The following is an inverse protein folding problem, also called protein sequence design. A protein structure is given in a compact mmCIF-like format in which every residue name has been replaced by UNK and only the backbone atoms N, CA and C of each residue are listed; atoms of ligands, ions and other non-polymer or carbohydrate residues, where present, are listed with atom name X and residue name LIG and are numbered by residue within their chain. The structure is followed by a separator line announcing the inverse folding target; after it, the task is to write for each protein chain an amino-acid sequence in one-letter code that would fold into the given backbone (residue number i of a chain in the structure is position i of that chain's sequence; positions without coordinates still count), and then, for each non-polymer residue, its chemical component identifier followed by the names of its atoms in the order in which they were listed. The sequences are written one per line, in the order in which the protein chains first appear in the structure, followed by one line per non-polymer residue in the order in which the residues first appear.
data_IF_088400474164
#
_entry.id   IF_088400474164
#
_cell.length_a   1.000
_cell.length_b   1.000
_cell.length_c   1.000
_cell.angle_alpha   90.00
_cell.angle_beta   90.00
_cell.angle_gamma   90.00
#
_symmetry.space_group_name_H-M   'P 1'
#
loop_
_entity.id
_entity.type
_entity.pdbx_description
1 polymer ?
#
# COMPACT_ATOMS: atom_id res chain seq x y z
N UNK A 1 -16.35 -32.86 2.07
CA UNK A 1 -15.78 -33.71 0.89
C UNK A 1 -14.07 -33.31 0.68
N UNK A 2 -13.47 -35.06 1.04
CA UNK A 2 -12.21 -35.07 1.08
C UNK A 2 -11.86 -34.97 -0.07
N UNK A 3 -10.58 -33.52 -0.19
CA UNK A 3 -10.16 -33.26 -1.82
C UNK A 3 -9.08 -34.31 -1.31
N UNK A 4 -8.95 -35.59 -2.52
CA UNK A 4 -7.83 -36.47 -2.76
C UNK A 4 -6.43 -35.17 -2.96
N UNK A 5 -5.57 -35.17 -2.18
CA UNK A 5 -4.39 -34.24 -2.85
C UNK A 5 -3.38 -35.96 -3.33
N UNK A 6 -3.40 -35.43 -4.35
CA UNK A 6 -2.18 -36.23 -4.99
C UNK A 6 -1.07 -36.27 -3.86
N UNK A 7 0.20 -37.46 -4.68
CA UNK A 7 1.13 -37.42 -3.82
C UNK A 7 2.06 -36.10 -3.49
N UNK A 8 2.01 -35.34 -4.47
CA UNK A 8 2.42 -33.57 -4.62
C UNK A 8 1.61 -32.48 -3.80
N UNK A 9 0.56 -32.70 -3.22
CA UNK A 9 -0.71 -32.35 -2.25
C UNK A 9 -1.34 -31.21 -3.32
N UNK A 10 -1.44 -31.35 -5.00
CA UNK A 10 -2.37 -30.81 -5.91
C UNK A 10 -3.24 -31.78 -6.18
N UNK A 11 -4.36 -31.11 -6.67
CA UNK A 11 -5.71 -31.72 -6.67
C UNK A 11 -5.45 -32.02 -8.35
N UNK A 12 -5.91 -33.36 -8.90
CA UNK A 12 -5.97 -34.13 -10.26
C UNK A 12 -5.64 -32.97 -11.47
N UNK A 13 -6.51 -31.88 -11.27
CA UNK A 13 -6.44 -31.01 -12.38
C UNK A 13 -5.55 -29.96 -12.70
N UNK A 14 -5.02 -29.64 -11.32
CA UNK A 14 -3.67 -28.95 -10.98
C UNK A 14 -2.49 -29.85 -11.52
N UNK A 15 -2.43 -30.86 -11.00
CA UNK A 15 -1.25 -32.04 -11.75
C UNK A 15 -1.00 -32.31 -12.56
N UNK A 16 -2.08 -32.56 -13.43
CA UNK A 16 -2.20 -32.42 -15.01
C UNK A 16 -1.92 -31.70 -15.95
N UNK A 17 -2.05 -30.23 -15.22
CA UNK A 17 -1.95 -28.83 -15.94
C UNK A 17 -0.28 -28.73 -15.84
N UNK A 18 0.27 -28.78 -14.14
CA UNK A 18 1.78 -28.79 -14.33
C UNK A 18 2.81 -29.83 -15.52
N UNK A 19 2.20 -30.77 -14.75
CA UNK A 19 2.84 -31.69 -15.76
C UNK A 19 2.74 -31.38 -17.23
N UNK A 20 1.44 -31.00 -17.61
CA UNK A 20 1.90 -30.09 -19.00
C UNK A 20 2.70 -28.81 -19.38
N UNK A 21 2.63 -27.97 -18.17
CA UNK A 21 3.46 -26.75 -18.56
C UNK A 21 5.02 -27.21 -18.38
N UNK A 22 5.39 -28.20 -17.51
CA UNK A 22 7.14 -28.83 -17.23
C UNK A 22 7.30 -29.43 -18.16
N UNK A 23 6.64 -30.30 -19.07
CA UNK A 23 6.71 -31.11 -20.35
C UNK A 23 6.76 -30.57 -21.83
N UNK A 24 6.51 -29.17 -21.90
CA UNK A 24 6.12 -28.16 -22.68
C UNK A 24 7.50 -27.79 -23.34
N UNK A 25 8.12 -27.47 -24.50
CA UNK A 25 8.81 -27.45 -25.54
C UNK A 25 9.78 -25.81 -24.52
N UNK A 26 8.67 -25.07 -24.64
CA UNK A 26 8.86 -23.81 -23.93
C UNK A 26 9.30 -23.07 -22.62
N UNK A 27 9.48 -24.39 -21.80
CA UNK A 27 9.29 -24.53 -20.23
C UNK A 27 10.33 -23.43 -19.75
N UNK A 28 11.59 -23.99 -20.14
CA UNK A 28 12.80 -22.81 -19.88
C UNK A 28 12.58 -21.27 -19.68
N UNK A 29 11.95 -20.99 -21.13
CA UNK A 29 11.97 -19.29 -21.81
C UNK A 29 10.06 -18.88 -20.53
N UNK A 30 9.77 -20.23 -20.32
CA UNK A 30 8.43 -20.11 -19.53
C UNK A 30 8.37 -19.38 -17.93
N UNK A 31 9.55 -20.37 -17.28
CA UNK A 31 10.32 -19.95 -16.04
C UNK A 31 11.28 -18.58 -16.12
N UNK A 32 12.10 -18.53 -17.33
CA UNK A 32 12.54 -17.06 -17.02
C UNK A 32 11.82 -15.80 -17.09
N UNK A 33 10.41 -15.81 -18.17
CA UNK A 33 9.72 -14.78 -17.75
C UNK A 33 8.76 -14.62 -16.62
N UNK A 34 8.75 -15.51 -15.65
CA UNK A 34 8.04 -15.67 -14.61
C UNK A 34 9.45 -14.91 -13.40
N UNK A 35 10.74 -15.89 -13.79
CA UNK A 35 11.35 -15.39 -12.97
C UNK A 35 11.71 -13.83 -13.23
N UNK A 36 11.35 -13.33 -14.15
CA UNK A 36 12.12 -11.75 -14.47
C UNK A 36 10.53 -10.93 -13.95
N UNK A 37 9.08 -11.29 -13.62
CA UNK A 37 8.28 -10.49 -13.23
C UNK A 37 8.24 -10.77 -11.58
N UNK A 38 9.39 -11.26 -10.78
CA UNK A 38 9.58 -11.79 -9.73
C UNK A 38 9.25 -12.94 -9.00
N UNK A 39 8.55 -13.68 -10.13
CA UNK A 39 7.13 -14.53 -9.64
C UNK A 39 6.01 -14.26 -9.22
N UNK A 40 5.65 -13.18 -10.33
CA UNK A 40 4.29 -12.61 -9.89
C UNK A 40 2.85 -13.65 -10.16
N UNK A 41 2.21 -13.38 -9.23
CA UNK A 41 1.39 -14.16 -9.20
C UNK A 41 0.10 -14.31 -10.19
N UNK A 42 -0.28 -13.09 -10.76
CA UNK A 42 -0.84 -12.63 -11.67
C UNK A 42 -0.62 -11.85 -12.93
N UNK A 43 0.25 -12.35 -13.74
CA UNK A 43 1.11 -11.30 -14.63
C UNK A 43 0.15 -10.75 -15.50
N UNK A 44 0.35 -10.02 -16.47
CA UNK A 44 -0.16 -9.57 -17.44
C UNK A 44 0.13 -9.66 -18.50
N UNK A 45 -0.42 -10.71 -19.14
CA UNK A 45 -0.05 -10.46 -20.56
C UNK A 45 0.07 -9.55 -21.41
N UNK A 46 1.03 -9.35 -22.81
CA UNK A 46 1.17 -8.92 -23.78
C UNK A 46 0.93 -9.59 -25.00
N UNK A 47 0.71 -8.86 -26.05
CA UNK A 47 1.22 -9.72 -27.21
C UNK A 47 1.78 -8.38 -28.24
N UNK A 48 2.83 -8.89 -28.54
CA UNK A 48 3.34 -8.09 -30.47
C UNK A 48 4.69 -8.16 -30.17
N UNK A 49 5.27 -6.85 -30.55
CA UNK A 49 6.79 -6.97 -30.90
C UNK A 49 7.13 -5.63 -30.82
N UNK A 50 8.61 -5.24 -30.45
CA UNK A 50 9.53 -4.09 -30.38
C UNK A 50 10.76 -4.64 -31.38
N UNK A 51 11.35 -3.15 -32.26
CA UNK A 51 11.96 -3.15 -32.99
C UNK A 51 12.67 -2.24 -32.87
N UNK A 52 14.43 -1.97 -32.47
CA UNK A 52 15.53 -1.09 -32.12
C UNK A 52 16.40 -0.97 -33.67
N UNK A 53 16.07 -0.01 -34.10
CA UNK A 53 16.61 0.91 -35.75
C UNK A 53 17.93 1.67 -35.25
N UNK A 54 18.83 1.93 -35.97
CA UNK A 54 19.75 3.27 -35.60
C UNK A 54 19.05 3.52 -36.44
N UNK A 55 19.02 5.28 -35.88
CA UNK A 55 18.22 6.07 -37.23
C UNK A 55 18.89 6.51 -38.16
N UNK A 56 20.01 6.31 -37.88
CA UNK A 56 21.00 7.13 -39.36
C UNK A 56 21.26 6.21 -40.25
N UNK A 57 21.38 4.88 -40.50
CA UNK A 57 21.55 3.90 -40.95
C UNK A 57 20.32 3.16 -41.47
N UNK A 58 19.00 3.26 -40.46
CA UNK A 58 18.14 2.44 -40.61
C UNK A 58 18.47 0.67 -40.28
N UNK A 59 19.42 0.82 -40.23
CA UNK A 59 19.44 -0.80 -39.75
C UNK A 59 19.00 -1.59 -38.29
N UNK A 60 18.43 -2.82 -38.66
CA UNK A 60 18.06 -3.03 -37.23
C UNK A 60 19.01 -3.77 -36.27
N UNK A 61 18.87 -3.33 -35.64
CA UNK A 61 19.88 -3.66 -34.20
C UNK A 61 19.24 -5.29 -33.28
N UNK A 62 18.03 -4.88 -33.26
CA UNK A 62 17.45 -5.75 -32.63
C UNK A 62 15.60 -5.99 -32.58
N UNK A 63 15.37 -6.82 -32.78
CA UNK A 63 13.89 -7.57 -33.06
C UNK A 63 13.44 -8.26 -32.04
N UNK A 64 12.52 -8.13 -31.42
CA UNK A 64 11.88 -9.24 -30.35
C UNK A 64 10.39 -9.10 -30.74
N UNK A 65 9.62 -10.53 -31.02
CA UNK A 65 7.91 -10.68 -31.05
C UNK A 65 7.96 -11.62 -30.27
N UNK A 66 6.66 -11.85 -29.40
CA UNK A 66 5.66 -12.56 -28.47
C UNK A 66 4.97 -13.89 -29.85
N UNK A 67 5.91 -13.22 -30.96
CA UNK A 67 5.16 -14.85 -31.60
C UNK A 67 5.93 -16.19 -31.25
N UNK A 68 7.29 -16.22 -30.97
CA UNK A 68 8.02 -17.42 -30.46
C UNK A 68 7.85 -17.78 -29.21
N UNK A 69 7.00 -17.00 -28.23
CA UNK A 69 6.99 -17.00 -26.93
C UNK A 69 6.33 -17.92 -26.32
N UNK A 70 6.27 -18.46 -24.80
CA UNK A 70 5.44 -19.53 -24.41
C UNK A 70 3.87 -19.18 -24.08
N UNK A 71 2.97 -19.53 -25.32
CA UNK A 71 1.71 -19.08 -25.11
C UNK A 71 1.44 -17.40 -26.06
N UNK A 72 2.61 -17.51 -27.53
CA UNK A 72 2.10 -16.20 -27.94
C UNK A 72 2.10 -15.09 -27.15
N UNK A 73 3.70 -15.02 -25.56
CA UNK A 73 2.62 -13.92 -24.90
C UNK A 73 4.08 -14.24 -24.60
N UNK A 74 4.16 -12.32 -23.69
CA UNK A 74 5.05 -11.46 -22.84
C UNK A 74 4.41 -11.19 -21.71
N UNK A 75 5.17 -11.83 -20.15
CA UNK A 75 4.52 -11.90 -19.20
C UNK A 75 4.89 -10.88 -18.43
N UNK A 76 3.85 -9.76 -17.95
CA UNK A 76 4.65 -8.34 -17.21
C UNK A 76 4.01 -8.41 -15.88
N UNK A 77 5.03 -8.16 -14.83
CA UNK A 77 4.42 -8.01 -13.03
C UNK A 77 3.03 -7.43 -13.27
N UNK A 78 1.98 -7.97 -12.56
CA UNK A 78 0.74 -6.86 -12.43
C UNK A 78 0.95 -5.64 -11.19
N UNK A 79 2.43 -5.41 -10.93
CA UNK A 79 2.32 -3.90 -9.87
C UNK A 79 1.20 -3.93 -8.89
N UNK A 80 0.06 -5.52 -8.39
CA UNK A 80 -0.81 -4.94 -7.66
C UNK A 80 0.55 -4.58 -5.97
N UNK A 81 -0.15 -4.11 -5.32
CA UNK A 81 0.48 -3.93 -4.12
C UNK A 81 -0.63 -4.67 -2.81
N UNK A 82 -1.81 -5.63 -2.94
CA UNK A 82 -1.90 -6.49 -2.29
C UNK A 82 -1.16 -7.76 -2.03
N UNK A 83 -0.61 -8.27 -0.71
CA UNK A 83 0.13 -9.33 -0.59
C UNK A 83 -1.16 -10.75 -0.78
N UNK A 84 -2.66 -10.03 -0.55
CA UNK A 84 -3.47 -11.23 -0.89
C UNK A 84 -3.17 -11.72 -2.21
N UNK A 85 -3.17 -10.73 -3.23
CA UNK A 85 -3.26 -10.62 -4.92
C UNK A 85 -1.89 -11.48 -5.35
N UNK A 86 -0.97 -10.45 -5.21
CA UNK A 86 0.41 -11.15 -5.80
C UNK A 86 1.54 -10.54 -4.08
N UNK A 87 1.74 -11.67 -3.87
CA UNK A 87 2.86 -11.29 -2.92
C UNK A 87 4.03 -10.72 -3.24
N UNK A 88 4.66 -10.96 -4.44
CA UNK A 88 6.03 -10.48 -5.05
C UNK A 88 5.46 -9.55 -5.44
N UNK A 89 4.06 -8.91 -6.04
CA UNK A 89 4.24 -7.44 -6.40
C UNK A 89 4.39 -6.36 -5.20
N UNK A 90 3.26 -7.05 -4.06
CA UNK A 90 3.28 -6.83 -3.27
C UNK A 90 4.47 -5.87 -1.75
N UNK A 91 5.57 -7.26 -1.87
CA UNK A 91 7.08 -6.86 -1.56
C UNK A 91 7.78 -5.67 -2.32
N UNK A 92 7.93 -5.62 -3.57
CA UNK A 92 8.46 -5.10 -4.25
C UNK A 92 7.60 -2.92 -3.84
N UNK A 93 6.34 -3.30 -3.70
CA UNK A 93 5.29 -2.31 -3.35
C UNK A 93 5.39 -1.75 -1.99
N UNK A 94 6.26 -2.87 -0.72
CA UNK A 94 6.21 -2.41 0.24
C UNK A 94 7.66 -1.48 0.47
N UNK A 95 8.78 -2.47 -0.25
CA UNK A 95 9.89 -1.95 -0.38
C UNK A 95 10.01 -0.48 -0.43
N UNK A 96 9.27 -0.32 -1.66
CA UNK A 96 8.96 1.62 -1.93
C UNK A 96 8.76 2.66 -0.95
N UNK A 97 7.39 2.01 -0.60
CA UNK A 97 7.08 2.64 0.43
C UNK A 97 7.98 3.02 1.67
N UNK A 98 8.90 1.54 2.26
CA UNK A 98 9.91 1.98 2.98
C UNK A 98 10.94 2.90 2.72
N UNK A 99 11.26 2.80 1.04
CA UNK A 99 12.51 3.20 0.65
C UNK A 99 11.70 5.18 0.80
N UNK A 100 10.75 5.56 0.55
CA UNK A 100 10.02 6.48 0.11
C UNK A 100 9.97 7.60 1.82
N UNK A 101 9.66 6.58 2.57
CA UNK A 101 9.26 7.27 4.38
C UNK A 101 10.37 7.08 4.56
N UNK A 102 11.35 6.36 4.69
CA UNK A 102 13.01 6.15 5.01
C UNK A 102 13.66 7.09 4.64
N UNK A 103 13.37 8.00 3.16
CA UNK A 103 14.32 8.82 3.27
C UNK A 103 13.54 10.04 3.50
N UNK A 104 11.97 10.07 4.26
CA UNK A 104 11.70 11.48 4.58
C UNK A 104 12.04 11.45 5.95
N UNK A 105 12.19 10.20 6.79
CA UNK A 105 12.41 10.59 8.24
C UNK A 105 14.20 10.77 8.26
N UNK A 106 15.17 9.94 7.60
CA UNK A 106 16.47 9.47 8.10
C UNK A 106 17.49 10.65 7.07
N UNK A 107 16.74 10.91 5.76
CA UNK A 107 17.82 11.81 4.68
C UNK A 107 17.89 10.33 3.09
N UNK A 108 18.71 10.27 2.22
CA UNK A 108 18.92 9.72 1.87
C UNK A 108 19.42 10.24 0.28
N UNK A 109 20.58 10.51 0.19
CA UNK A 109 21.55 11.69 -0.90
C UNK A 109 21.30 11.03 -2.24
N UNK A 110 20.78 9.94 -2.94
CA UNK A 110 20.21 9.06 -4.26
C UNK A 110 18.80 9.56 -4.23
N UNK A 111 18.08 10.26 -3.33
CA UNK A 111 17.16 10.78 -3.69
C UNK A 111 16.45 12.02 -3.43
N UNK A 112 18.25 12.20 -3.16
CA UNK A 112 17.84 14.15 -2.91
C UNK A 112 17.39 14.62 -1.84
N UNK A 113 17.22 13.73 -0.30
CA UNK A 113 16.90 14.17 0.43
C UNK A 113 17.97 14.08 1.80
N UNK A 114 18.71 15.31 2.24
CA UNK A 114 19.42 15.17 2.98
C UNK A 114 19.34 15.21 4.35
N UNK A 115 20.66 14.38 4.98
CA UNK A 115 20.79 14.09 6.41
C UNK A 115 19.89 14.87 7.16
N UNK A 116 20.30 16.13 7.39
CA UNK A 116 19.25 17.02 7.63
C UNK A 116 18.09 16.90 8.70
N UNK A 117 17.39 16.78 7.38
CA UNK A 117 16.24 16.40 7.95
C UNK A 117 15.68 15.17 9.11
N UNK A 118 16.47 14.97 9.57
CA UNK A 118 16.87 13.83 11.14
C UNK A 118 16.44 14.54 11.83
N UNK A 119 16.92 16.56 12.00
CA UNK A 119 17.18 17.50 12.47
C UNK A 119 15.55 17.49 12.92
N UNK A 120 14.39 17.61 12.12
CA UNK A 120 13.63 18.00 11.97
C UNK A 120 12.55 17.61 12.64
N UNK A 121 11.36 18.40 13.76
CA UNK A 121 10.67 17.56 14.16
C UNK A 121 9.67 17.17 13.79
N UNK A 122 9.34 15.49 14.20
CA UNK A 122 8.59 14.87 13.71
C UNK A 122 7.88 14.08 14.62
N UNK A 123 6.65 13.66 14.14
CA UNK A 123 5.68 12.88 14.92
C UNK A 123 5.24 11.73 14.31
N UNK A 124 4.90 10.53 14.81
CA UNK A 124 4.28 9.25 14.39
C UNK A 124 2.89 9.36 15.01
N UNK A 125 2.00 9.92 14.40
CA UNK A 125 0.25 9.91 14.90
C UNK A 125 -0.47 8.54 13.86
N UNK A 126 -1.61 8.37 15.12
CA UNK A 126 -2.12 7.29 14.57
C UNK A 126 -3.75 7.81 15.13
N UNK A 127 -4.41 8.64 14.02
CA UNK A 127 -5.86 8.50 14.11
C UNK A 127 -6.76 7.19 13.45
N UNK A 128 -7.78 7.63 14.57
CA UNK A 128 -8.95 6.19 14.87
C UNK A 128 -10.50 6.76 14.25
N UNK A 129 -10.59 5.59 13.80
CA UNK A 129 -12.39 5.84 13.51
C UNK A 129 -12.85 5.69 15.47
N UNK A 130 -14.14 6.53 14.77
CA UNK A 130 -14.98 6.27 16.28
C UNK A 130 -15.82 4.93 16.29
N UNK A 131 -16.68 4.83 17.50
CA UNK A 131 -17.30 3.59 17.60
C UNK A 131 -18.49 3.97 16.77
N UNK A 132 -19.00 2.56 15.98
CA UNK A 132 -20.38 2.53 15.45
C UNK A 132 -21.02 1.20 16.44
N UNK A 133 -21.04 1.06 17.32
CA UNK A 133 -21.30 0.01 18.32
C UNK A 133 -20.07 -0.86 19.11
N UNK A 134 -20.48 -1.87 19.73
CA UNK A 134 -19.97 -3.13 20.59
C UNK A 134 -19.17 -3.75 19.23
N UNK A 135 -17.92 -4.24 19.51
CA UNK A 135 -17.58 -5.29 19.02
C UNK A 135 -16.81 -6.27 19.83
N UNK A 136 -16.78 -7.50 19.09
CA UNK A 136 -15.93 -8.70 19.58
C UNK A 136 -14.70 -8.21 19.32
N UNK A 137 -13.59 -8.26 20.69
CA UNK A 137 -11.94 -7.81 20.87
C UNK A 137 -11.27 -8.09 21.58
N UNK A 138 -9.91 -7.99 22.06
CA UNK A 138 -9.09 -8.86 22.91
C UNK A 138 -8.78 -7.85 24.00
N UNK A 139 -9.60 -7.58 25.16
CA UNK A 139 -8.66 -6.69 26.25
C UNK A 139 -7.65 -7.85 26.44
N UNK A 140 -6.35 -6.31 27.02
CA UNK A 140 -5.54 -6.76 27.48
C UNK A 140 -5.34 -7.41 29.13
N UNK A 141 -6.43 -7.25 29.59
CA UNK A 141 -6.88 -7.97 30.43
C UNK A 141 -8.74 -8.81 30.39
N UNK A 142 -8.62 -9.96 31.25
CA UNK A 142 -10.26 -10.50 31.49
C UNK A 142 -10.85 -11.35 29.88
N UNK A 143 -11.97 -10.47 29.81
CA UNK A 143 -12.78 -11.48 28.91
C UNK A 143 -13.35 -10.29 27.69
N UNK A 144 -13.86 -10.44 26.82
CA UNK A 144 -14.52 -9.64 25.77
C UNK A 144 -15.71 -9.75 26.56
N UNK A 145 -16.61 -8.77 25.59
CA UNK A 145 -18.14 -8.69 26.43
C UNK A 145 -18.76 -9.27 26.15
N UNK A 146 -18.77 -10.44 25.08
CA UNK A 146 -19.25 -11.24 25.04
C UNK A 146 -19.06 -12.74 26.06
N UNK A 147 -18.43 -12.51 26.73
CA UNK A 147 -18.05 -13.90 27.97
C UNK A 147 -16.80 -14.68 27.56
N UNK A 148 -16.26 -14.86 26.09
CA UNK A 148 -15.31 -15.12 25.68
C UNK A 148 -13.77 -14.53 25.75
N UNK A 149 -13.13 -15.11 25.92
CA UNK A 149 -11.20 -15.04 25.63
C UNK A 149 -10.89 -15.70 24.53
N UNK A 150 -11.00 -14.23 23.64
CA UNK A 150 -10.66 -14.80 22.26
C UNK A 150 -9.17 -14.59 22.00
N UNK A 151 -8.48 -15.74 20.72
CA UNK A 151 -7.28 -16.24 20.41
C UNK A 151 -6.84 -15.26 18.99
N UNK A 152 -6.34 -14.73 19.24
CA UNK A 152 -5.56 -13.31 18.43
C UNK A 152 -5.96 -13.77 16.88
N UNK A 153 -6.65 -15.01 16.56
CA UNK A 153 -6.70 -15.57 15.10
C UNK A 153 -8.42 -15.73 14.96
N UNK A 154 -8.91 -15.12 16.12
CA UNK A 154 -10.93 -15.50 16.30
C UNK A 154 -11.33 -14.73 15.43
N UNK A 155 -12.12 -15.85 14.41
CA UNK A 155 -13.05 -15.10 13.35
C UNK A 155 -14.24 -13.68 13.70
N UNK A 156 -14.31 -13.82 15.30
CA UNK A 156 -14.79 -13.13 15.59
C UNK A 156 -14.65 -11.96 16.09
N UNK A 157 -13.43 -11.90 16.09
CA UNK A 157 -12.85 -10.06 16.54
C UNK A 157 -13.03 -8.75 14.92
N UNK A 158 -13.88 -8.25 15.93
CA UNK A 158 -13.70 -6.95 15.00
C UNK A 158 -15.46 -7.22 14.35
N UNK A 159 -16.13 -8.29 14.67
CA UNK A 159 -17.61 -8.59 14.12
C UNK A 159 -18.44 -7.62 15.61
N UNK A 160 -19.22 -6.94 15.08
CA UNK A 160 -20.72 -6.55 15.65
C UNK A 160 -20.86 -7.88 17.10
N UNK A 161 -20.70 -6.99 18.62
CA UNK A 161 -21.54 -8.37 19.45
C UNK A 161 -22.91 -8.39 19.02
N UNK A 162 -23.89 -7.13 18.52
CA UNK A 162 -25.07 -7.24 18.24
C UNK A 162 -24.99 -6.82 16.63
N UNK A 163 -25.47 -7.73 15.80
CA UNK A 163 -25.49 -7.34 14.56
C UNK A 163 -26.66 -6.43 14.28
N UNK A 164 -28.01 -6.42 14.81
CA UNK A 164 -29.00 -5.72 14.23
C UNK A 164 -29.05 -3.83 15.14
N UNK A 165 -28.04 -4.04 16.22
CA UNK A 165 -28.13 -2.52 16.55
C UNK A 165 -26.60 -2.02 16.15
N UNK A 166 -25.67 -2.40 15.14
CA UNK A 166 -24.56 -1.93 15.16
C UNK A 166 -25.36 -1.07 13.84
N UNK A 167 -24.37 0.28 13.75
CA UNK A 167 -24.79 1.33 12.90
C UNK A 167 -23.90 1.55 10.99
N UNK A 168 -24.06 0.43 10.64
CA UNK A 168 -23.02 -0.41 9.58
C UNK A 168 -23.24 1.11 8.53
N UNK A 169 -24.14 1.70 8.58
CA UNK A 169 -24.43 2.60 7.63
C UNK A 169 -23.68 4.08 8.03
N UNK A 170 -23.54 3.96 9.36
CA UNK A 170 -22.51 4.99 9.88
C UNK A 170 -20.88 4.91 9.90
N UNK A 171 -20.63 3.35 9.70
CA UNK A 171 -19.37 2.81 9.15
C UNK A 171 -19.12 3.06 8.10
N UNK A 172 -19.72 2.92 7.27
CA UNK A 172 -19.64 2.66 5.72
C UNK A 172 -19.11 4.67 5.47
N UNK A 173 -20.32 4.82 5.78
CA UNK A 173 -20.08 6.77 5.04
C UNK A 173 -19.07 7.18 5.96
N UNK A 174 -18.61 6.94 7.40
CA UNK A 174 -17.02 7.54 7.78
C UNK A 174 -16.15 6.87 7.25
N UNK A 175 -16.00 5.63 6.50
CA UNK A 175 -15.15 5.36 5.36
C UNK A 175 -14.88 6.33 4.09
N UNK A 176 -16.02 6.46 3.40
CA UNK A 176 -16.15 6.97 2.54
C UNK A 176 -15.82 8.37 2.68
N UNK A 177 -15.87 9.18 3.92
CA UNK A 177 -15.63 10.38 4.82
C UNK A 177 -14.41 10.98 5.09
N UNK A 178 -13.59 9.91 5.56
CA UNK A 178 -12.19 9.81 5.77
C UNK A 178 -11.18 10.58 5.02
N UNK A 179 -11.09 10.65 3.97
CA UNK A 179 -10.25 11.67 2.94
C UNK A 179 -10.84 13.11 3.63
N UNK A 180 -11.87 13.25 3.49
CA UNK A 180 -12.58 14.89 4.21
C UNK A 180 -11.77 15.00 5.36
N UNK A 181 -12.17 14.05 6.35
CA UNK A 181 -11.61 14.67 7.48
C UNK A 181 -10.04 14.36 7.61
N UNK A 182 -9.44 13.79 7.10
CA UNK A 182 -7.68 14.51 6.85
C UNK A 182 -7.50 15.66 6.30
N UNK A 183 -8.30 16.27 5.13
CA UNK A 183 -7.68 16.90 4.62
C UNK A 183 -8.32 18.41 5.77
N UNK A 184 -9.37 18.45 6.46
CA UNK A 184 -9.75 19.25 7.54
C UNK A 184 -8.98 18.76 8.53
N UNK A 185 -8.40 17.93 9.17
CA UNK A 185 -7.44 18.10 9.89
C UNK A 185 -6.22 18.67 9.44
N UNK A 186 -5.50 18.18 8.58
CA UNK A 186 -4.55 19.04 7.94
C UNK A 186 -4.34 20.30 7.91
N UNK A 187 -5.42 21.13 7.58
CA UNK A 187 -6.02 22.28 7.02
C UNK A 187 -5.73 22.96 8.84
N UNK A 188 -6.64 22.49 9.73
CA UNK A 188 -6.84 22.80 10.95
C UNK A 188 -5.07 22.81 11.54
N UNK A 189 -4.28 21.75 11.73
CA UNK A 189 -3.00 21.62 11.72
C UNK A 189 -2.40 22.89 11.64
N UNK A 190 -2.17 23.14 10.38
CA UNK A 190 -1.71 24.32 10.05
C UNK A 190 -1.73 25.55 11.19
N UNK A 191 -3.25 25.51 11.50
CA UNK A 191 -4.14 27.08 12.30
C UNK A 191 -2.89 26.64 13.67
N UNK A 192 -3.03 25.15 13.86
CA UNK A 192 -2.51 25.08 15.51
C UNK A 192 -1.23 25.46 15.96
N UNK A 193 -0.44 24.67 14.88
CA UNK A 193 1.40 25.27 14.66
C UNK A 193 1.42 27.13 14.29
N UNK A 194 0.78 27.24 13.11
CA UNK A 194 0.52 28.83 13.38
C UNK A 194 0.68 30.15 14.80
N UNK A 195 -0.79 29.35 15.69
CA UNK A 195 -0.81 29.77 16.55
C UNK A 195 -0.11 29.71 17.53
N UNK A 196 0.50 28.97 18.09
CA UNK A 196 1.33 28.07 18.72
C UNK A 196 3.43 28.90 18.34
N UNK A 197 3.10 29.21 17.48
CA UNK A 197 4.41 30.08 16.88
C UNK A 197 4.16 31.44 16.97
N UNK A 198 3.29 32.05 17.60
CA UNK A 198 2.66 33.47 17.36
C UNK A 198 2.35 33.88 15.92
N UNK A 199 2.62 33.07 15.07
CA UNK A 199 2.75 33.56 13.56
C UNK A 199 0.95 33.57 12.79
N UNK A 200 0.97 34.42 12.00
CA UNK A 200 -0.05 34.26 10.66
C UNK A 200 -0.43 32.95 10.34
N UNK A 201 -1.04 32.29 9.53
CA UNK A 201 -1.46 31.44 8.18
C UNK A 201 -0.08 32.04 7.21
N UNK A 202 -0.09 33.59 6.58
CA UNK A 202 0.85 33.32 5.75
C UNK A 202 1.90 33.78 6.34
N UNK A 203 2.43 34.37 6.88
CA UNK A 203 4.46 33.95 7.63
C UNK A 203 4.38 32.36 8.04
N UNK A 204 3.46 31.50 8.59
CA UNK A 204 3.74 29.94 8.52
C UNK A 204 4.49 29.36 7.51
N UNK A 205 3.67 29.89 5.94
CA UNK A 205 4.35 29.47 5.01
C UNK A 205 5.64 30.19 4.10
N UNK A 206 5.94 30.94 5.26
CA UNK A 206 6.75 31.86 4.40
C UNK A 206 8.74 31.15 4.86
N UNK A 207 7.70 30.70 6.63
CA UNK A 207 9.23 29.87 7.03
C UNK A 207 8.98 28.69 7.55
N UNK A 208 7.58 27.75 7.61
CA UNK A 208 7.52 26.72 7.63
C UNK A 208 6.86 25.88 6.55
N UNK A 209 7.30 24.49 6.47
CA UNK A 209 6.20 23.43 5.79
C UNK A 209 5.43 22.41 6.33
N UNK A 210 4.65 21.87 6.29
CA UNK A 210 4.18 21.00 7.25
C UNK A 210 4.18 19.73 6.18
N UNK A 211 5.28 18.75 6.35
CA UNK A 211 5.21 17.58 5.60
C UNK A 211 4.57 16.42 6.15
N UNK A 212 4.27 15.44 5.42
CA UNK A 212 3.67 14.02 6.00
C UNK A 212 3.64 13.12 4.73
N UNK A 213 3.97 11.57 5.49
CA UNK A 213 3.59 10.66 4.95
C UNK A 213 2.22 9.69 5.88
N UNK A 214 1.32 9.53 5.09
CA UNK A 214 0.06 8.55 5.45
C UNK A 214 0.17 7.30 4.70
N UNK A 215 -0.31 6.42 5.50
CA UNK A 215 -1.27 5.14 5.22
C UNK A 215 -2.59 5.07 5.83
N UNK A 216 -3.42 4.58 5.06
CA UNK A 216 -5.05 3.87 5.59
C UNK A 216 -4.59 2.70 5.85
N UNK A 217 -5.45 2.24 6.75
CA UNK A 217 -5.10 0.41 7.61
C UNK A 217 -6.77 0.30 7.77
N UNK A 218 -7.25 -0.78 7.51
CA UNK A 218 -8.49 -1.17 7.95
C UNK A 218 -8.78 -1.78 9.44
N UNK A 219 -9.08 -1.44 10.47
CA UNK A 219 -9.32 -2.34 12.03
C UNK A 219 -10.05 -3.28 11.62
N UNK A 220 -9.93 -4.66 12.11
CA UNK A 220 -10.48 -5.62 12.20
C UNK A 220 -11.85 -5.85 11.99
N UNK A 221 -13.22 -4.54 12.53
CA UNK A 221 -14.12 -4.12 12.60
C UNK A 221 -14.54 -3.30 11.24
N UNK A 222 -13.28 -3.33 9.98
CA UNK A 222 -13.97 -2.91 9.09
C UNK A 222 -13.70 -1.37 8.41
N UNK A 223 -13.62 -0.47 9.99
CA UNK A 223 -13.31 0.74 9.93
C UNK A 223 -11.56 1.52 9.42
N UNK A 224 -11.78 2.16 9.17
CA UNK A 224 -10.14 2.60 8.50
C UNK A 224 -9.68 3.81 9.68
N UNK A 225 -8.34 3.54 9.56
CA UNK A 225 -7.85 4.65 10.44
C UNK A 225 -6.52 4.80 9.77
N UNK A 226 -6.01 6.37 10.24
CA UNK A 226 -4.66 6.51 9.46
C UNK A 226 -3.80 6.43 10.18
N UNK A 227 -2.15 6.09 10.13
CA UNK A 227 -1.01 6.16 10.44
C UNK A 227 -0.37 7.87 9.68
N UNK A 228 0.35 8.19 10.68
CA UNK A 228 1.17 9.63 9.77
C UNK A 228 2.00 9.84 9.99
N UNK A 229 3.67 9.81 9.55
CA UNK A 229 4.85 10.17 9.73
C UNK A 229 4.62 11.92 9.94
N UNK A 230 4.26 12.66 9.97
CA UNK A 230 4.29 14.55 10.36
C UNK A 230 5.51 14.62 10.58
N UNK A 231 5.85 16.19 10.14
CA UNK A 231 7.46 16.72 10.22
C UNK A 231 6.99 18.03 9.88
N UNK A 232 7.69 18.99 10.76
CA UNK A 232 7.43 20.69 10.44
C UNK A 232 9.26 20.82 9.65
N UNK A 233 9.11 21.21 8.42
CA UNK A 233 10.57 21.68 7.54
C UNK A 233 10.22 23.47 7.40
N UNK A 234 11.18 22.99 7.20
CA UNK A 234 11.58 24.99 6.49
C UNK A 234 10.68 25.28 5.30
N UNK A 235 11.06 26.38 5.16
CA UNK A 235 9.98 26.97 3.69
C UNK A 235 9.82 26.40 2.84
N UNK A 236 11.66 25.72 2.31
CA UNK A 236 11.05 24.82 0.79
C UNK A 236 11.31 23.35 1.14
N UNK A 237 11.33 22.92 2.13
CA UNK A 237 10.70 22.18 2.94
C UNK A 237 12.22 21.08 3.05
N UNK A 238 12.45 20.12 2.63
CA UNK A 238 13.69 18.95 3.71
C UNK A 238 14.97 19.45 3.67
N UNK A 239 15.35 20.28 2.49
CA UNK A 239 16.65 21.13 2.13
C UNK A 239 16.91 22.25 2.93
N UNK A 240 15.87 22.62 4.01
CA UNK A 240 15.67 24.42 4.23
C UNK A 240 15.61 23.64 6.32
N UNK A 241 16.52 24.31 6.62
CA UNK A 241 16.36 23.76 8.73
C UNK A 241 14.75 24.26 8.37
N UNK A 242 14.50 23.58 9.73
CA UNK A 242 12.98 24.04 10.79
C UNK A 242 13.49 24.97 11.48
N UNK A 243 12.34 25.59 11.34
CA UNK A 243 12.56 27.16 12.12
C UNK A 243 12.81 26.74 14.03
N UNK A 244 13.73 27.63 14.35
CA UNK A 244 13.75 27.53 15.88
C UNK A 244 12.54 27.56 17.28
N UNK A 245 11.47 27.85 16.42
CA UNK A 245 10.46 27.77 17.54
C UNK A 245 9.73 26.23 17.02
N UNK A 246 10.54 25.22 16.10
CA UNK A 246 9.73 24.14 15.43
C UNK A 246 10.08 22.90 16.95
N UNK A 247 9.22 22.70 17.67
CA UNK A 247 9.68 21.24 18.25
C UNK A 247 8.66 20.42 18.29
N UNK A 248 9.37 18.89 18.79
CA UNK A 248 8.48 17.69 19.16
C UNK A 248 7.12 18.12 19.77
N UNK A 249 7.08 18.72 21.02
CA UNK A 249 5.90 19.21 21.75
C UNK A 249 4.85 20.25 21.24
N UNK A 250 5.86 20.83 20.57
CA UNK A 250 4.19 21.87 19.96
C UNK A 250 3.83 21.21 18.92
N UNK A 251 4.35 20.28 17.82
CA UNK A 251 3.74 19.33 16.85
C UNK A 251 2.91 18.51 17.64
N UNK A 252 3.66 18.04 18.38
CA UNK A 252 2.06 17.03 19.36
C UNK A 252 1.33 17.80 19.65
N UNK A 253 1.03 18.69 20.48
CA UNK A 253 -0.04 19.33 20.78
C UNK A 253 -0.55 20.12 20.10
N UNK A 254 -0.02 20.51 18.66
CA UNK A 254 -0.87 21.04 17.83
C UNK A 254 -1.89 20.13 17.06
N UNK A 255 -0.96 18.23 17.04
CA UNK A 255 -1.76 17.52 16.08
C UNK A 255 -2.98 17.14 17.13
N UNK A 256 -2.70 16.99 18.47
CA UNK A 256 -4.00 16.80 19.43
C UNK A 256 -5.01 17.94 19.45
N UNK A 257 -5.01 19.18 19.79
CA UNK A 257 -5.92 20.14 19.22
C UNK A 257 -6.57 20.37 17.97
N UNK A 258 -5.68 19.79 17.17
CA UNK A 258 -6.12 19.65 15.54
C UNK A 258 -7.13 18.55 15.28
N UNK A 259 -6.85 17.60 16.09
CA UNK A 259 -7.50 16.30 15.85
C UNK A 259 -9.44 16.19 16.49
N UNK A 260 -8.98 17.23 17.93
CA UNK A 260 -10.29 17.57 18.59
C UNK A 260 -11.21 18.53 18.40
N UNK A 261 -10.51 19.28 17.13
CA UNK A 261 -10.87 20.60 17.31
C UNK A 261 -12.39 20.83 16.50
N UNK A 262 -13.56 21.51 16.41
CA UNK A 262 -14.85 21.01 15.94
C UNK A 262 -14.44 21.60 14.29
N UNK A 263 -14.21 21.95 13.56
CA UNK A 263 -13.65 22.18 12.38
C UNK A 263 -12.95 21.13 11.38
N UNK A 264 -12.25 19.94 11.89
CA UNK A 264 -12.00 18.80 11.86
C UNK A 264 -13.33 17.61 12.13
N UNK A 265 -14.55 18.09 11.96
CA UNK A 265 -15.92 17.37 11.49
C UNK A 265 -16.08 17.66 9.96
N UNK A 266 -17.03 16.63 9.77
CA UNK A 266 -17.81 16.01 8.16
C UNK A 266 -19.14 16.16 8.29
N UNK A 267 -20.22 16.75 8.41
CA UNK A 267 -21.18 16.94 8.64
C UNK A 267 -21.91 16.01 7.11
N UNK A 268 -23.24 15.18 7.22
CA UNK A 268 -23.74 14.38 6.00
C UNK A 268 -24.98 14.39 6.55
N UNK A 269 -25.35 15.37 5.30
CA UNK A 269 -27.26 15.17 5.48
C UNK A 269 -27.78 14.24 5.44
N UNK A 270 -29.27 13.94 6.14
CA UNK A 270 -30.67 13.08 6.16
C UNK A 270 -30.58 13.25 4.36
N UNK A 271 -30.92 11.85 4.64
CA UNK A 271 -31.60 11.98 2.81
C UNK A 271 -31.95 10.37 3.28
N UNK A 272 -33.12 10.02 2.69
CA UNK A 272 -34.03 9.05 2.77
C UNK A 272 -34.64 8.69 4.11
N UNK A 273 -34.08 7.02 4.36
CA UNK A 273 -34.80 7.01 5.96
C UNK A 273 -33.19 7.04 6.80
N UNK A 274 -32.16 7.75 5.99
CA UNK A 274 -30.84 7.88 6.59
C UNK A 274 -30.86 9.20 7.53
N UNK A 275 -30.55 9.59 9.16
CA UNK A 275 -30.46 10.63 9.40
C UNK A 275 -28.90 11.61 9.39
N UNK A 276 -29.20 12.62 9.75
CA UNK A 276 -28.04 13.65 9.51
C UNK A 276 -26.89 12.81 10.45
N UNK A 277 -25.84 12.72 9.75
CA UNK A 277 -24.77 12.68 10.61
C UNK A 277 -23.74 13.91 10.86
N UNK A 278 -22.77 13.35 11.55
CA UNK A 278 -21.22 14.18 11.78
C UNK A 278 -20.50 13.46 12.19
N UNK A 279 -19.52 13.00 11.10
CA UNK A 279 -18.20 12.33 11.34
C UNK A 279 -16.91 13.37 12.20
N UNK A 280 -16.67 12.48 13.41
CA UNK A 280 -14.95 13.30 13.59
C UNK A 280 -13.76 11.61 14.11
N UNK A 281 -12.62 11.91 14.36
CA UNK A 281 -11.81 11.10 14.56
C UNK A 281 -12.20 10.61 15.96
N UNK A 282 -12.03 9.28 16.36
CA UNK A 282 -11.88 9.15 17.90
C UNK A 282 -11.31 9.39 18.56
N UNK A 283 -11.63 9.15 20.03
CA UNK A 283 -10.97 9.22 21.05
C UNK A 283 -9.72 9.02 21.13
N UNK A 284 -9.49 7.85 20.65
CA UNK A 284 -7.86 7.15 20.42
C UNK A 284 -7.27 7.96 19.87
N UNK A 285 -6.47 8.62 19.74
CA UNK A 285 -5.01 9.33 19.26
C UNK A 285 -3.75 9.29 19.90
N UNK A 286 -2.85 8.27 19.26
CA UNK A 286 -1.56 7.92 19.30
C UNK A 286 -0.78 8.78 18.60
N UNK A 287 0.29 9.20 19.74
CA UNK A 287 1.51 10.45 19.24
C UNK A 287 2.25 10.29 19.63
N UNK A 288 3.15 9.88 18.93
CA UNK A 288 4.63 9.63 19.40
C UNK A 288 5.91 10.56 18.63
N UNK A 289 6.20 11.27 18.88
CA UNK A 289 7.91 11.99 18.64
C UNK A 289 8.24 10.61 17.87
N UNK A 290 9.34 11.01 17.25
CA UNK A 290 10.27 10.12 16.27
C UNK A 290 11.31 10.58 16.53
N UNK A 291 12.63 10.35 17.29
CA UNK A 291 13.74 10.65 17.73
C UNK A 291 15.19 10.01 16.75
N UNK A 292 16.24 10.58 16.41
CA UNK A 292 17.29 9.93 15.50
C UNK A 292 17.98 8.96 16.77
N UNK A 293 18.42 7.99 16.12
CA UNK A 293 19.10 6.95 16.27
C UNK A 293 19.87 7.34 17.69
N UNK A 294 19.97 6.40 18.38
CA UNK A 294 21.17 6.90 19.57
C UNK A 294 21.02 7.12 20.86
N UNK A 295 19.83 7.45 21.70
CA UNK A 295 19.00 8.38 22.24
C UNK A 295 18.14 6.82 23.57
N UNK A 296 18.24 6.00 22.97
CA UNK A 296 17.81 4.90 23.79
C UNK A 296 16.10 4.91 23.67
N UNK A 297 15.53 5.32 22.78
CA UNK A 297 14.35 5.46 22.69
C UNK A 297 13.36 4.09 21.85
N UNK A 298 12.68 3.70 22.25
CA UNK A 298 11.69 2.49 21.43
C UNK A 298 11.45 2.69 20.15
N UNK A 299 11.66 4.23 19.04
CA UNK A 299 10.47 3.92 18.14
C UNK A 299 11.76 5.01 17.21
N UNK A 300 12.38 4.25 16.49
CA UNK A 300 13.52 4.32 15.82
C UNK A 300 12.64 5.25 14.13
N UNK A 301 13.59 5.80 13.41
CA UNK A 301 13.19 5.88 11.84
C UNK A 301 13.21 4.67 11.50
N UNK A 302 13.68 3.80 11.05
CA UNK A 302 13.65 2.70 10.46
C UNK A 302 12.80 1.81 10.67
N UNK A 303 12.08 1.45 12.57
CA UNK A 303 10.78 0.74 12.43
C UNK A 303 9.71 1.56 12.57
N UNK A 304 9.43 3.33 11.91
CA UNK A 304 8.40 3.93 11.74
C UNK A 304 8.43 3.59 10.35
N UNK A 305 9.33 3.59 9.40
CA UNK A 305 9.24 3.31 7.99
C UNK A 305 8.46 1.98 7.72
N UNK A 306 9.25 0.72 8.26
CA UNK A 306 9.33 -0.74 8.29
C UNK A 306 7.58 -0.32 8.51
N UNK A 307 7.29 0.00 9.71
CA UNK A 307 6.10 0.17 10.34
C UNK A 307 4.80 0.45 9.25
N UNK A 308 5.41 1.63 8.65
CA UNK A 308 4.31 2.10 7.11
C UNK A 308 3.88 1.29 6.12
N UNK A 309 5.46 0.54 5.71
CA UNK A 309 5.73 -0.32 4.53
C UNK A 309 4.90 -1.18 4.82
N UNK A 310 4.61 -2.07 6.04
CA UNK A 310 3.90 -3.28 6.52
C UNK A 310 2.50 -2.84 5.77
N UNK A 311 1.67 -1.73 6.37
CA UNK A 311 0.28 -1.31 6.47
C UNK A 311 0.22 -1.17 4.43
N UNK A 312 1.06 -0.49 4.20
CA UNK A 312 1.06 -0.08 2.32
C UNK A 312 0.54 -1.10 1.31
N UNK A 313 0.77 -2.70 1.77
CA UNK A 313 0.25 -3.64 0.98
C UNK A 313 -1.23 -4.25 1.38
N UNK A 314 -1.43 -3.52 2.81
CA UNK A 314 -2.42 -4.38 3.06
C UNK A 314 -3.94 -3.95 2.91
N UNK A 315 -5.05 -4.00 2.88
CA UNK A 315 -6.30 -3.86 1.88
C UNK A 315 -7.10 -4.00 3.20
N UNK A 316 -8.76 -3.81 2.57
CA UNK A 316 -9.93 -4.61 3.27
C UNK A 316 -9.95 -5.87 3.45
N UNK A 317 -9.68 -6.80 1.94
CA UNK A 317 -9.91 -8.26 2.18
C UNK A 317 -9.45 -8.86 3.98
N UNK A 318 -8.12 -8.03 4.49
CA UNK A 318 -7.90 -8.84 5.33
C UNK A 318 -8.93 -8.47 6.63
N UNK A 319 -10.08 -7.66 6.28
CA UNK A 319 -11.35 -7.75 7.51
C UNK A 319 -12.17 -9.11 6.64
N UNK A 320 -11.85 -9.32 5.88
CA UNK A 320 -12.99 -10.70 5.32
C UNK A 320 -13.79 -10.64 3.88
N UNK A 321 -13.20 -9.32 3.46
CA UNK A 321 -14.11 -8.20 2.10
C UNK A 321 -13.51 -8.79 1.05
N UNK A 322 -14.15 -8.66 -0.24
CA UNK A 322 -13.45 -8.96 -1.54
C UNK A 322 -12.40 -7.78 -1.95
N UNK A 323 -11.66 -8.52 -2.68
CA UNK A 323 -10.68 -7.50 -3.41
C UNK A 323 -10.75 -7.10 -4.43
N UNK A 324 -11.87 -7.15 -5.24
CA UNK A 324 -12.41 -6.77 -6.56
C UNK A 324 -13.29 -6.16 -6.54
N UNK A 325 -14.03 -5.11 -6.94
CA UNK A 325 -15.41 -4.72 -7.05
C UNK A 325 -16.03 -5.80 -7.05
N UNK A 326 -17.53 -5.43 -6.42
CA UNK A 326 -18.72 -6.48 -6.15
C UNK A 326 -19.70 -5.84 -7.37
N UNK A 327 -19.95 -7.20 -8.54
CA UNK A 327 -20.92 -6.48 -9.20
C UNK A 327 -22.12 -6.74 -9.01
N UNK A 328 -22.38 -7.77 -8.29
CA UNK A 328 -23.75 -8.22 -7.63
C UNK A 328 -23.66 -8.73 -6.29
N UNK A 329 -24.86 -8.63 -5.26
CA UNK A 329 -24.79 -8.89 -4.08
C UNK A 329 -24.80 -10.57 -3.60
N UNK A 330 -24.97 -11.41 -5.10
CA UNK A 330 -25.15 -13.08 -4.65
C UNK A 330 -24.11 -13.33 -5.39
N UNK A 331 -22.65 -12.49 -5.20
CA UNK A 331 -21.35 -12.56 -5.28
C UNK A 331 -20.81 -13.11 -3.69
N UNK A 332 -20.71 -12.36 -2.86
CA UNK A 332 -20.94 -12.66 -1.53
C UNK A 332 -21.27 -14.24 -1.25
N UNK A 333 -22.12 -15.06 -1.76
CA UNK A 333 -22.41 -16.34 -1.06
C UNK A 333 -21.27 -16.87 -2.10
N UNK A 334 -20.99 -16.78 -3.40
CA UNK A 334 -19.71 -17.19 -3.88
C UNK A 334 -18.36 -17.51 -3.05
N UNK A 335 -18.24 -16.83 -1.93
CA UNK A 335 -16.90 -15.59 -1.92
C UNK A 335 -17.00 -15.89 -0.22
N UNK A 336 -17.94 -17.37 0.21
CA UNK A 336 -18.29 -16.92 1.90
C UNK A 336 -17.89 -15.91 2.67
N UNK A 337 -17.86 -14.48 2.02
CA UNK A 337 -18.22 -13.82 2.91
C UNK A 337 -18.63 -13.63 4.18
N UNK A 338 -18.34 -12.97 5.49
CA UNK A 338 -18.17 -13.03 6.75
C UNK A 338 -19.21 -12.20 6.69
N UNK A 339 -20.45 -12.75 7.76
CA UNK A 339 -21.82 -11.77 8.06
C UNK A 339 -21.81 -10.72 8.02
N UNK A 340 -20.47 -9.90 9.30
CA UNK A 340 -20.14 -8.83 9.18
C UNK A 340 -19.32 -7.81 7.85
N UNK A 341 -18.57 -8.44 7.28
CA UNK A 341 -18.21 -7.79 6.43
C UNK A 341 -19.31 -7.45 5.06
N UNK A 342 -20.52 -8.46 4.87
CA UNK A 342 -21.28 -8.80 4.16
C UNK A 342 -22.25 -7.37 4.67
N UNK A 343 -23.14 -7.39 5.77
CA UNK A 343 -23.51 -6.38 6.60
C UNK A 343 -23.07 -4.65 5.63
N UNK A 344 -21.67 -4.65 6.01
CA UNK A 344 -21.23 -3.41 5.38
C UNK A 344 -21.27 -2.99 3.64
N UNK A 345 -21.18 -4.33 3.50
CA UNK A 345 -20.90 -3.96 1.88
C UNK A 345 -22.70 -3.69 1.38
N UNK A 346 -23.54 -4.68 2.08
CA UNK A 346 -25.07 -4.41 2.14
C UNK A 346 -25.34 -2.87 2.49
N UNK A 347 -24.78 -2.22 3.15
CA UNK A 347 -24.88 -1.04 3.39
C UNK A 347 -24.31 -0.16 2.47
N UNK A 348 -23.25 -0.32 1.59
CA UNK A 348 -22.34 0.43 0.65
C UNK A 348 -23.92 0.14 -0.55
N UNK A 349 -24.55 -0.60 -0.62
CA UNK A 349 -25.58 -0.84 -1.81
C UNK A 349 -26.56 0.02 -1.53
N UNK A 350 -27.14 -0.25 -0.63
CA UNK A 350 -28.25 0.79 0.45
C UNK A 350 -28.31 2.64 0.09
N UNK A 351 -27.06 2.79 0.52
CA UNK A 351 -26.73 4.22 0.71
C UNK A 351 -26.40 4.74 -0.51
N UNK A 352 -25.66 3.94 -1.80
CA UNK A 352 -25.00 4.29 -3.15
C UNK A 352 -26.50 5.16 -3.62
N UNK A 353 -27.56 5.00 -3.58
CA UNK A 353 -28.97 5.53 -4.14
C UNK A 353 -29.55 6.53 -3.47
N UNK A 354 -28.92 6.79 -1.99
CA UNK A 354 -28.96 7.78 -1.13
C UNK A 354 -28.10 8.60 -1.37
N UNK A 355 -26.53 8.71 -2.18
CA UNK A 355 -25.91 9.25 -2.13
C UNK A 355 -25.25 9.54 -3.12
N UNK A 356 -25.47 9.47 -4.21
CA UNK A 356 -24.98 9.54 -5.33
C UNK A 356 -23.92 9.51 -5.79
N UNK A 357 -23.40 10.97 -5.73
CA UNK A 357 -21.94 11.36 -6.02
C UNK A 357 -20.72 11.29 -5.08
N UNK A 358 -21.12 9.94 -4.11
CA UNK A 358 -20.41 9.38 -3.21
C UNK A 358 -19.83 7.66 -3.60
N UNK A 359 -20.26 7.18 -5.01
CA UNK A 359 -20.01 5.88 -5.49
C UNK A 359 -20.33 4.72 -4.41
N UNK A 360 -20.43 4.57 -3.13
CA UNK A 360 -20.32 3.46 -2.35
C UNK A 360 -20.06 2.38 -2.38
N UNK A 361 -21.53 2.16 -4.01
CA UNK A 361 -21.45 0.68 -4.29
C UNK A 361 -19.99 0.69 -5.06
N UNK A 362 -19.41 1.19 -6.06
CA UNK A 362 -18.22 1.30 -6.83
C UNK A 362 -16.70 1.10 -5.43
N UNK A 363 -16.85 1.43 -4.76
CA UNK A 363 -16.41 1.28 -3.23
C UNK A 363 -16.63 0.11 -2.58
N UNK A 364 -17.63 -0.56 -2.50
CA UNK A 364 -18.08 -1.63 -1.65
C UNK A 364 -17.10 -2.27 -0.86
N UNK A 365 -16.26 -2.72 -1.67
CA UNK A 365 -15.08 -3.81 -1.67
C UNK A 365 -13.92 -3.73 -1.15
N UNK A 366 -13.99 -2.38 -0.83
CA UNK A 366 -13.48 -1.09 0.36
C UNK A 366 -14.44 -0.61 1.11
N UNK A 367 -15.27 -1.22 1.92
CA UNK A 367 -16.11 -0.86 2.77
C UNK A 367 -16.72 0.83 2.68
N UNK A 368 -16.80 1.17 1.55
CA UNK A 368 -17.16 2.44 1.46
C UNK A 368 -15.73 3.62 1.03
N UNK A 369 -14.47 3.24 1.18
CA UNK A 369 -13.71 3.63 1.88
C UNK A 369 -13.20 4.13 0.32
N UNK A 370 -12.96 5.28 -0.67
CA UNK A 370 -12.96 6.17 -2.11
C UNK A 370 -11.24 7.06 -1.70
N UNK A 371 -10.66 6.34 -1.40
CA UNK A 371 -9.37 7.43 -0.87
C UNK A 371 -7.79 6.67 -1.03
N UNK A 372 -6.83 7.05 -1.40
CA UNK A 372 -5.66 6.58 -1.29
C UNK A 372 -5.47 6.33 0.17
N UNK A 373 -4.83 4.56 -0.47
CA UNK A 373 -4.29 3.96 0.81
C UNK A 373 -3.06 4.76 1.55
N UNK A 374 -1.93 5.03 0.60
CA UNK A 374 -0.70 5.38 0.50
C UNK A 374 -0.55 7.18 0.13
N UNK A 375 -0.27 8.17 0.32
CA UNK A 375 -0.11 9.71 0.30
C UNK A 375 1.12 10.35 1.22
N UNK A 376 1.79 10.81 0.52
CA UNK A 376 2.60 12.18 1.17
C UNK A 376 2.36 13.39 0.27
N UNK A 377 2.82 14.26 1.52
CA UNK A 377 2.56 15.62 0.40
C UNK A 377 3.99 16.14 -0.04
N UNK A 378 3.77 17.04 -1.12
CA UNK A 378 4.58 16.72 -2.53
C UNK A 378 6.14 16.92 -1.76
N UNK A 379 6.51 17.66 -0.89
CA UNK A 379 7.82 17.59 -0.46
C UNK A 379 8.26 16.90 0.42
N UNK A 380 8.06 15.71 0.96
CA UNK A 380 8.25 15.30 2.26
C UNK A 380 9.41 14.06 1.53
N UNK A 381 9.55 14.12 0.57
CA UNK A 381 10.76 12.62 0.06
C UNK A 381 10.42 12.39 -1.64
N UNK A 382 10.92 11.32 -2.28
CA UNK A 382 10.80 10.82 -3.67
C UNK A 382 9.51 10.47 -3.91
N UNK A 383 9.28 9.86 -4.82
CA UNK A 383 8.15 9.58 -5.59
C UNK A 383 7.79 8.11 -5.90
N UNK A 384 7.26 7.10 -5.86
CA UNK A 384 6.74 5.77 -6.28
C UNK A 384 7.26 6.06 -8.01
N UNK A 385 7.31 7.07 -8.79
CA UNK A 385 6.92 7.11 -10.09
C UNK A 385 8.91 7.29 -10.02
N UNK A 386 8.94 8.40 -9.55
CA UNK A 386 11.11 8.13 -9.34
C UNK A 386 11.50 6.73 -9.26
N UNK A 387 11.05 5.77 -8.14
CA UNK A 387 11.63 4.92 -7.57
C UNK A 387 10.94 3.34 -8.47
N UNK A 388 10.23 4.00 -9.39
CA UNK A 388 9.80 2.52 -10.80
C UNK A 388 10.94 3.06 -11.65
N UNK A 389 10.92 4.39 -11.89
CA UNK A 389 11.88 4.82 -13.11
C UNK A 389 13.87 4.46 -13.01
N UNK A 390 13.64 4.31 -11.91
CA UNK A 390 14.73 3.97 -11.86
C UNK A 390 15.45 2.58 -11.68
N UNK A 391 14.80 2.02 -11.16
CA UNK A 391 14.41 0.08 -11.91
C UNK A 391 14.15 0.11 -13.09
N UNK A 392 13.14 0.99 -14.14
CA UNK A 392 13.27 0.19 -15.37
C UNK A 392 14.57 0.94 -16.14
N UNK A 393 14.84 1.97 -15.65
CA UNK A 393 16.23 2.45 -16.40
C UNK A 393 17.57 1.42 -15.74
N UNK A 394 17.86 1.32 -14.80
CA UNK A 394 18.75 0.25 -14.48
C UNK A 394 17.85 -1.53 -15.19
N UNK A 395 17.10 -1.76 -15.68
CA UNK A 395 16.87 -2.71 -16.65
C UNK A 395 17.17 -2.42 -18.14
N UNK A 396 16.62 -1.33 -18.25
CA UNK A 396 16.96 -1.54 -19.46
C UNK A 396 18.61 -1.14 -19.94
N UNK A 397 19.20 -0.01 -18.95
CA UNK A 397 20.98 -0.35 -19.16
C UNK A 397 21.39 -1.69 -19.21
N UNK A 398 20.73 -2.79 -18.44
CA UNK A 398 21.36 -3.65 -18.44
C UNK A 398 20.69 -5.12 -19.98
N UNK A 399 20.12 -4.26 -20.77
CA UNK A 399 19.31 -4.76 -21.85
C UNK A 399 19.92 -4.38 -23.13
N UNK A 400 20.87 -2.80 -22.83
CA UNK A 400 21.52 -2.51 -23.89
C UNK A 400 22.79 -3.40 -23.69
N UNK A 401 23.20 -3.98 -22.38
CA UNK A 401 24.22 -4.17 -22.29
C UNK A 401 24.66 -5.53 -23.15
N UNK A 402 23.09 -6.30 -23.03
CA UNK A 402 23.18 -7.50 -23.38
C UNK A 402 23.03 -7.60 -25.09
N UNK A 403 22.51 -6.78 -25.51
CA UNK A 403 22.31 -6.76 -27.22
C UNK A 403 23.60 -5.72 -27.70
N UNK A 404 24.67 -5.54 -26.84
CA UNK A 404 26.07 -4.83 -27.09
C UNK A 404 25.83 -3.32 -27.84
N UNK A 405 24.81 -2.48 -27.10
CA UNK A 405 24.38 -1.21 -27.43
C UNK A 405 25.32 -0.47 -26.81
N UNK A 406 25.94 -0.51 -25.95
CA UNK A 406 26.17 0.40 -25.12
C UNK A 406 27.17 1.67 -25.53
N UNK A 407 27.74 0.95 -26.44
CA UNK A 407 29.01 2.34 -27.42
C UNK A 407 28.05 3.25 -28.09
N UNK A 408 26.67 2.80 -28.07
CA UNK A 408 26.05 3.92 -29.21
C UNK A 408 25.35 4.89 -28.31
N UNK A 409 25.16 6.14 -28.55
CA UNK A 409 24.22 7.15 -28.46
C UNK A 409 23.10 7.24 -28.41
N UNK A 410 22.38 6.82 -27.08
CA UNK A 410 20.71 6.84 -26.47
C UNK A 410 20.03 7.34 -27.68
N UNK A 411 20.67 8.40 -28.03
CA UNK A 411 19.56 9.80 -29.22
C UNK A 411 19.19 8.69 -30.87
N UNK A 412 20.11 7.56 -31.00
CA UNK A 412 20.78 7.06 -32.23
C UNK A 412 20.07 6.04 -32.51
N UNK A 413 19.31 5.37 -31.55
CA UNK A 413 18.14 4.42 -31.79
C UNK A 413 16.76 4.83 -31.51
N UNK A 414 16.26 4.14 -32.60
CA UNK A 414 14.79 4.21 -33.14
C UNK A 414 14.00 3.19 -32.24
N UNK A 415 13.44 3.13 -31.36
CA UNK A 415 12.60 2.42 -30.73
C UNK A 415 11.01 2.10 -31.50
N UNK A 416 10.45 1.25 -31.78
CA UNK A 416 9.19 0.80 -32.77
C UNK A 416 8.43 -0.27 -31.67
N UNK A 417 7.75 -0.31 -31.59
CA UNK A 417 6.95 -1.06 -30.38
C UNK A 417 5.02 -1.08 -31.34
N UNK A 418 4.76 -1.99 -30.92
CA UNK A 418 3.51 -2.41 -30.99
C UNK A 418 2.95 -3.82 -30.17
N UNK A 419 2.65 -3.08 -28.57
CA UNK A 419 1.97 -4.30 -27.97
C UNK A 419 0.52 -4.18 -27.57
N UNK A 420 -0.58 -5.22 -27.53
CA UNK A 420 -1.82 -5.72 -27.35
C UNK A 420 -1.98 -6.40 -25.92
N UNK A 421 -2.94 -6.31 -25.23
CA UNK A 421 -3.66 -6.77 -24.08
C UNK A 421 -3.87 -7.97 -24.30
N UNK A 422 -3.45 -9.24 -24.03
CA UNK A 422 -3.34 -10.85 -24.07
C UNK A 422 -3.91 -11.86 -22.95
N UNK A 423 -4.43 -10.81 -21.96
CA UNK A 423 -5.20 -11.75 -21.09
C UNK A 423 -3.98 -11.31 -19.33
N UNK A 424 -4.59 -11.93 -18.40
CA UNK A 424 -3.65 -12.16 -17.25
C UNK A 424 -3.56 -13.41 -16.58
N UNK A 425 -2.94 -13.59 -15.70
CA UNK A 425 -3.05 -14.69 -14.74
C UNK A 425 -2.47 -16.12 -15.03
N UNK A 426 -2.19 -17.42 -14.80
CA UNK A 426 -1.44 -18.01 -14.51
C UNK A 426 -2.96 -19.40 -14.68
N UNK A 427 -2.84 -20.32 -15.57
CA UNK A 427 -3.42 -21.55 -15.55
C UNK A 427 -3.28 -22.03 -14.02
N UNK A 428 -4.08 -23.24 -13.15
CA UNK A 428 -3.64 -24.11 -12.02
C UNK A 428 -2.23 -24.34 -11.84
N UNK A 429 -2.02 -25.24 -12.69
CA UNK A 429 -0.17 -25.66 -12.99
C UNK A 429 0.29 -24.65 -13.19
N UNK A 430 0.39 -23.92 -13.58
CA UNK A 430 1.39 -22.45 -14.00
C UNK A 430 1.74 -21.48 -12.45
N UNK A 431 0.65 -21.68 -12.05
CA UNK A 431 0.09 -20.99 -10.48
C UNK A 431 1.62 -21.73 -9.52
N UNK A 432 1.00 -23.34 -9.75
CA UNK A 432 1.66 -24.06 -8.90
C UNK A 432 3.17 -23.72 -8.83
N UNK A 433 3.51 -23.74 -10.12
CA UNK A 433 5.28 -23.84 -10.63
C UNK A 433 5.62 -22.31 -9.93
N UNK A 434 4.83 -20.95 -10.66
CA UNK A 434 4.89 -19.90 -10.32
C UNK A 434 5.10 -19.55 -8.71
N UNK A 435 4.36 -20.00 -8.06
CA UNK A 435 4.52 -20.39 -6.59
C UNK A 435 5.92 -20.34 -5.65
N UNK A 436 6.66 -21.57 -6.85
CA UNK A 436 7.79 -22.00 -6.20
C UNK A 436 8.75 -21.25 -6.76
N UNK A 437 8.78 -20.50 -7.70
CA UNK A 437 9.93 -18.91 -7.76
C UNK A 437 9.82 -18.46 -7.47
N UNK A 438 8.40 -18.31 -6.48
CA UNK A 438 8.47 -16.84 -6.13
C UNK A 438 8.72 -17.13 -4.32
N UNK A 439 8.86 -18.77 -4.23
CA UNK A 439 9.08 -18.82 -2.82
C UNK A 439 10.95 -18.94 -3.06
N UNK A 440 11.82 -19.37 -4.01
CA UNK A 440 12.89 -19.46 -4.01
C UNK A 440 13.38 -18.08 -4.54
N UNK A 441 12.64 -17.34 -4.88
CA UNK A 441 13.26 -15.88 -4.86
C UNK A 441 13.64 -15.19 -3.94
N UNK A 442 12.34 -15.69 -2.96
CA UNK A 442 12.38 -14.72 -1.63
C UNK A 442 13.33 -15.72 -0.33
N UNK A 443 13.39 -16.87 -0.80
CA UNK A 443 14.51 -17.66 0.29
C UNK A 443 16.17 -16.98 -0.27
N UNK A 444 16.45 -17.12 -1.57
CA UNK A 444 17.89 -16.15 -2.01
C UNK A 444 17.81 -14.95 -1.56
N UNK A 445 16.62 -14.03 -1.09
CA UNK A 445 16.71 -12.44 -0.91
C UNK A 445 16.95 -12.39 0.80
N UNK A 446 16.72 -13.99 1.22
CA UNK A 446 16.43 -13.94 2.91
C UNK A 446 18.09 -14.30 2.83
N UNK A 447 18.28 -15.18 2.63
CA UNK A 447 20.25 -15.91 2.45
C UNK A 447 20.45 -14.72 1.87
N UNK A 448 20.45 -13.75 1.13
CA UNK A 448 21.45 -12.68 0.67
C UNK A 448 21.45 -11.95 1.66
N UNK A 449 20.65 -11.34 2.48
CA UNK A 449 20.06 -10.35 3.75
C UNK A 449 21.03 -10.62 4.75
N UNK A 450 21.07 -12.49 5.10
CA UNK A 450 22.09 -12.88 6.39
C UNK A 450 23.34 -13.01 6.13
N UNK A 451 24.01 -13.40 4.90
CA UNK A 451 25.62 -13.38 4.49
C UNK A 451 26.24 -12.25 4.52
N UNK A 452 25.12 -10.96 3.84
CA UNK A 452 25.48 -9.36 4.02
C UNK A 452 25.44 -9.14 5.56
N UNK A 453 24.60 -9.29 6.62
CA UNK A 453 25.04 -8.80 7.65
C UNK A 453 26.13 -9.47 8.69
N UNK A 454 26.23 -10.53 8.22
CA UNK A 454 27.00 -11.34 9.18
C UNK A 454 28.78 -10.79 8.30
N UNK A 455 29.04 -10.46 7.32
CA UNK A 455 30.24 -9.94 6.51
C UNK A 455 30.06 -8.30 6.89
N UNK A 456 29.39 -7.62 7.45
CA UNK A 456 29.59 -6.81 7.78
C UNK A 456 29.92 -6.64 9.63
N UNK A 457 29.38 -7.59 10.22
CA UNK A 457 29.88 -7.88 11.50
C UNK A 457 31.19 -8.87 11.99
N UNK A 458 31.49 -9.40 10.73
CA UNK A 458 32.93 -9.67 10.65
C UNK A 458 33.84 -8.67 10.47
N UNK A 459 33.68 -7.71 9.76
CA UNK A 459 34.58 -6.08 9.45
C UNK A 459 35.06 -5.42 10.74
N UNK A 460 34.16 -5.43 11.72
CA UNK A 460 34.47 -4.67 13.41
C UNK A 460 35.60 -5.28 14.03
N UNK A 461 36.46 -5.89 13.35
CA UNK A 461 37.73 -6.60 14.11
C UNK A 461 38.65 -6.12 13.58
#
# INVERSE_FOLDING_TARGET
MTNPATFAGLDPVTLSDTLRVAGSPGFDRWQDQVRRTGGCADPVHLSGWVIHKDKTTGETLHHYSTEHEPGGRLRVACGNRRASRCPSCAWTYAGDTYRLIRAGLAGDEDKEIPATVRNHPRVFATLTAPSFGPVHNRPDHGRCRCGTRHASDDSALGTALDPETYDYAGSVLFNNHAGDLWQRFTNRLRREIAARAGLTQRELKECARLSYGKVAEFQKRGAVHFHAVIRIDGADGPDSAAPSWASTELLSDAIRAAADHSYTTVSVPASGDQPARTFRWGRQLDVRPVKAFGDGSDLTEQAVASYVAKYATKAAENTGTLDRRVGELAELDRHDVPDHARRLITACRHLDGLYPDRRLWAWAHMLGFRGHFSSKSRRYSTTLGTLRQARADFRAAQEREALALEDREPDTVLVLADWQYAGHGHTPGESALAATIARDLQANRETAREALAELHTEGEW
#
